data_IF_205649591059
#
_entry.id   IF_205649591059
#
_cell.length_a   1.000
_cell.length_b   1.000
_cell.length_c   1.000
_cell.angle_alpha   90.00
_cell.angle_beta   90.00
_cell.angle_gamma   90.00
#
_symmetry.space_group_name_H-M   'P 1'
#
loop_
_entity.id
_entity.type
_entity.pdbx_description
1 polymer ?
#
# COMPACT_ATOMS: atom_id res chain seq x y z
N UNK A 1 15.72 -7.21 -0.49
CA UNK A 1 15.27 -8.25 -1.69
C UNK A 1 14.33 -7.64 -2.67
N UNK A 2 15.08 -7.74 -3.43
CA UNK A 2 14.14 -7.48 -4.96
C UNK A 2 13.15 -7.71 -5.11
N UNK A 3 12.00 -7.90 -4.99
CA UNK A 3 10.69 -7.59 -4.79
C UNK A 3 10.20 -7.68 -6.45
N UNK A 4 10.69 -7.10 -7.18
CA UNK A 4 10.12 -6.81 -8.56
C UNK A 4 12.06 -6.42 -9.09
N UNK A 5 12.12 -6.82 -10.43
CA UNK A 5 12.98 -6.53 -11.72
C UNK A 5 12.26 -5.61 -12.87
N UNK A 6 13.41 -4.58 -13.34
CA UNK A 6 13.11 -4.34 -14.77
C UNK A 6 13.49 -4.88 -15.62
N UNK A 7 12.69 -5.37 -16.86
CA UNK A 7 13.02 -5.87 -18.19
C UNK A 7 14.39 -5.11 -18.42
N UNK A 8 15.25 -5.61 -19.28
CA UNK A 8 16.66 -4.71 -19.74
C UNK A 8 15.84 -3.17 -20.44
N UNK A 9 16.09 -2.04 -20.09
CA UNK A 9 15.66 -0.89 -20.74
C UNK A 9 16.06 0.18 -20.16
N UNK A 10 15.95 1.09 -20.94
CA UNK A 10 16.02 2.26 -20.05
C UNK A 10 14.85 3.19 -19.07
N UNK A 11 15.14 2.82 -17.53
CA UNK A 11 14.12 3.82 -16.93
C UNK A 11 13.45 5.12 -17.34
N UNK A 12 12.17 5.14 -17.52
CA UNK A 12 11.42 6.37 -17.68
C UNK A 12 10.87 6.98 -16.44
N UNK A 13 11.40 6.55 -15.53
CA UNK A 13 10.79 6.98 -14.08
C UNK A 13 11.50 8.72 -13.92
N UNK A 14 12.68 9.19 -14.56
CA UNK A 14 13.43 10.40 -14.54
C UNK A 14 12.29 10.81 -15.15
N UNK A 15 12.03 10.97 -16.22
CA UNK A 15 11.01 11.37 -17.32
C UNK A 15 9.57 11.76 -16.67
N UNK A 16 9.17 11.31 -15.51
CA UNK A 16 8.12 10.94 -14.64
C UNK A 16 8.24 12.51 -14.09
N UNK A 17 9.62 12.19 -13.05
CA UNK A 17 9.79 13.01 -11.76
C UNK A 17 10.01 14.31 -12.02
N UNK A 18 10.99 14.38 -13.16
CA UNK A 18 11.15 15.91 -14.05
C UNK A 18 10.15 16.70 -14.60
N UNK A 19 9.08 16.09 -14.82
CA UNK A 19 7.92 16.38 -15.44
C UNK A 19 6.79 16.48 -14.12
N UNK A 20 6.74 15.92 -13.42
CA UNK A 20 5.39 16.35 -12.54
C UNK A 20 6.29 17.08 -11.24
N UNK A 21 7.80 17.95 -11.55
CA UNK A 21 8.04 18.70 -10.83
C UNK A 21 7.78 20.06 -11.28
N UNK A 22 8.20 20.39 -12.34
CA UNK A 22 7.25 21.10 -13.32
C UNK A 22 5.99 21.45 -13.25
N UNK A 23 5.34 20.19 -13.12
CA UNK A 23 3.54 20.49 -12.62
C UNK A 23 2.91 21.28 -11.81
N UNK A 24 3.76 20.52 -10.87
CA UNK A 24 3.59 21.04 -9.05
C UNK A 24 3.85 22.49 -9.18
N UNK A 25 5.12 22.53 -9.59
CA UNK A 25 5.73 24.10 -9.28
C UNK A 25 4.41 25.03 -10.70
N UNK A 26 3.86 24.87 -11.49
CA UNK A 26 2.86 25.63 -11.94
C UNK A 26 1.53 25.62 -11.04
N UNK A 27 1.17 24.20 -11.02
CA UNK A 27 -0.21 24.26 -9.98
C UNK A 27 0.27 25.11 -8.65
N UNK A 28 1.08 25.01 -8.06
CA UNK A 28 1.28 25.83 -6.70
C UNK A 28 0.98 27.18 -7.22
N UNK A 29 1.87 28.02 -8.48
CA UNK A 29 1.40 28.94 -8.66
C UNK A 29 -0.06 29.69 -8.96
N UNK A 30 -0.85 28.44 -9.30
CA UNK A 30 -2.17 28.81 -9.45
C UNK A 30 -2.52 28.63 -8.63
N UNK A 31 -2.30 27.73 -7.71
CA UNK A 31 -3.66 27.52 -6.45
C UNK A 31 -2.85 29.22 -5.33
N UNK A 32 -2.09 29.75 -5.53
CA UNK A 32 -1.67 30.87 -4.59
C UNK A 32 -2.30 32.07 -5.32
N UNK A 33 -2.08 32.07 -6.31
CA UNK A 33 -2.50 33.43 -7.61
C UNK A 33 -3.82 33.37 -7.58
N UNK A 34 -4.14 32.16 -8.09
CA UNK A 34 -6.06 32.25 -9.02
C UNK A 34 -6.92 33.00 -7.78
N UNK A 35 -6.88 32.41 -5.86
CA UNK A 35 -7.79 33.00 -5.40
C UNK A 35 -7.64 34.51 -4.91
N UNK A 36 -6.66 35.21 -5.34
CA UNK A 36 -6.70 36.45 -5.16
C UNK A 36 -7.04 37.66 -6.23
N UNK A 37 -8.20 37.87 -5.66
CA UNK A 37 -8.94 38.90 -6.95
C UNK A 37 -9.08 39.88 -6.40
N UNK A 38 -8.37 40.94 -6.85
CA UNK A 38 -9.03 42.43 -6.60
C UNK A 38 -10.48 42.69 -6.89
N UNK A 39 -10.75 43.70 -6.29
CA UNK A 39 -12.29 44.20 -6.54
C UNK A 39 -12.97 44.77 -8.12
N UNK A 40 -11.98 44.64 -9.32
CA UNK A 40 -11.98 44.79 -10.33
C UNK A 40 -11.30 43.49 -11.08
N UNK A 41 -11.80 43.38 -12.38
CA UNK A 41 -10.94 42.64 -13.62
C UNK A 41 -9.65 42.36 -12.68
N UNK A 42 -9.16 40.97 -12.75
CA UNK A 42 -7.71 41.09 -12.71
C UNK A 42 -7.24 40.98 -14.09
N UNK A 43 -6.58 41.82 -14.63
CA UNK A 43 -5.96 40.96 -16.27
C UNK A 43 -5.13 39.98 -15.92
N UNK A 44 -4.17 39.96 -14.80
CA UNK A 44 -3.64 38.94 -14.81
C UNK A 44 -3.68 37.86 -14.48
N UNK A 45 -4.80 37.40 -14.07
CA UNK A 45 -5.53 35.84 -14.13
C UNK A 45 -5.77 35.59 -15.42
N UNK A 46 -5.67 36.37 -16.36
CA UNK A 46 -6.30 35.71 -17.94
C UNK A 46 -4.99 35.25 -18.91
N UNK A 47 -3.95 35.75 -18.29
CA UNK A 47 -1.90 35.42 -18.25
C UNK A 47 -1.64 33.84 -17.63
N UNK A 48 -2.02 33.92 -16.92
CA UNK A 48 -1.94 32.51 -15.82
C UNK A 48 -3.08 31.63 -16.43
N UNK A 49 -4.40 31.67 -16.26
CA UNK A 49 -5.40 30.89 -17.18
C UNK A 49 -5.14 30.31 -18.64
N UNK A 50 -4.13 31.22 -19.28
CA UNK A 50 -3.87 30.44 -20.42
C UNK A 50 -2.84 29.57 -20.53
N UNK A 51 -2.18 29.69 -19.27
CA UNK A 51 -1.11 28.77 -18.96
C UNK A 51 -1.24 27.06 -18.26
N UNK A 52 -3.06 27.14 -18.26
CA UNK A 52 -3.57 25.99 -17.37
C UNK A 52 -3.15 24.41 -18.19
N UNK A 53 -2.63 24.65 -19.38
CA UNK A 53 -3.11 23.34 -20.27
C UNK A 53 -1.32 22.38 -19.91
N UNK A 54 -0.30 23.58 -19.73
CA UNK A 54 0.61 23.06 -19.38
C UNK A 54 1.04 22.28 -18.12
N UNK A 55 0.73 22.38 -17.60
CA UNK A 55 0.96 21.18 -16.33
C UNK A 55 0.01 19.99 -16.46
N UNK A 56 -0.59 20.57 -17.20
CA UNK A 56 -1.67 19.26 -17.22
C UNK A 56 -1.03 18.39 -18.61
N UNK A 57 -0.49 19.10 -19.86
CA UNK A 57 0.22 18.48 -20.60
C UNK A 57 1.73 17.86 -19.52
N UNK A 58 2.37 18.29 -18.95
CA UNK A 58 3.08 17.51 -18.06
C UNK A 58 3.03 16.66 -17.12
N UNK A 59 1.92 16.69 -16.45
CA UNK A 59 1.37 15.45 -16.20
C UNK A 59 0.77 14.51 -16.57
N UNK A 60 0.54 14.23 -17.75
CA UNK A 60 -0.04 13.63 -18.75
C UNK A 60 1.24 12.55 -19.17
N UNK A 61 2.55 13.49 -19.44
CA UNK A 61 3.13 12.80 -20.14
C UNK A 61 4.43 11.79 -19.34
N UNK A 62 4.13 12.42 -17.63
CA UNK A 62 4.38 11.63 -16.48
C UNK A 62 3.70 10.23 -16.07
N UNK A 63 2.12 10.40 -16.56
CA UNK A 63 1.80 9.31 -16.24
C UNK A 63 1.79 8.34 -17.35
N UNK A 64 2.27 8.62 -18.68
CA UNK A 64 2.09 7.51 -19.56
C UNK A 64 3.69 7.29 -19.16
N UNK A 65 4.94 8.10 -19.10
CA UNK A 65 6.28 7.07 -18.38
C UNK A 65 5.64 6.44 -17.43
N UNK A 66 5.21 6.69 -16.26
CA UNK A 66 4.91 6.08 -15.20
C UNK A 66 4.42 4.34 -15.75
N UNK A 67 3.36 4.51 -16.48
CA UNK A 67 2.69 3.26 -17.26
C UNK A 67 3.60 1.87 -17.65
N UNK A 68 4.43 3.13 -19.27
CA UNK A 68 5.35 2.39 -19.38
C UNK A 68 6.73 1.84 -18.68
N UNK A 69 6.67 2.43 -17.73
CA UNK A 69 7.90 1.91 -16.48
C UNK A 69 7.20 0.55 -15.62
N UNK A 70 5.83 1.00 -15.21
CA UNK A 70 5.21 0.00 -14.67
C UNK A 70 5.43 -1.58 -15.93
N UNK A 71 5.02 -1.34 -16.98
CA UNK A 71 4.95 -2.17 -18.12
C UNK A 71 5.99 -3.27 -17.94
N UNK A 72 7.26 -2.70 -18.06
CA UNK A 72 8.58 -3.06 -17.98
C UNK A 72 8.88 -3.94 -16.80
N UNK A 73 7.82 -4.01 -15.66
CA UNK A 73 8.41 -4.61 -14.12
C UNK A 73 8.33 -5.91 -14.98
N UNK A 74 9.11 -6.87 -13.99
CA UNK A 74 8.58 -8.45 -13.81
C UNK A 74 8.46 -8.67 -12.68
N UNK A 75 7.23 -9.15 -11.93
CA UNK A 75 6.90 -9.53 -10.57
C UNK A 75 7.78 -11.01 -10.22
N UNK A 76 8.77 -11.02 -9.24
CA UNK A 76 9.41 -12.17 -8.65
C UNK A 76 8.60 -12.46 -7.67
N UNK A 77 7.47 -13.68 -8.12
CA UNK A 77 6.28 -14.17 -7.28
C UNK A 77 7.35 -14.52 -6.44
N UNK A 78 8.50 -15.85 -6.62
CA UNK A 78 8.81 -16.56 -5.60
C UNK A 78 9.21 -15.74 -4.31
N UNK A 79 10.10 -14.65 -4.63
CA UNK A 79 10.27 -13.94 -3.91
C UNK A 79 9.35 -13.56 -2.88
N UNK A 80 7.98 -12.85 -3.37
CA UNK A 80 7.29 -12.51 -2.36
C UNK A 80 6.58 -13.44 -1.98
N UNK A 81 6.51 -14.75 -2.33
CA UNK A 81 5.76 -16.17 -1.42
C UNK A 81 6.81 -16.14 -0.70
N UNK A 82 8.01 -16.41 -0.58
CA UNK A 82 9.28 -16.86 0.60
C UNK A 82 9.01 -15.85 1.48
N UNK A 83 8.79 -14.32 0.90
CA UNK A 83 8.65 -13.58 2.47
C UNK A 83 7.53 -13.41 3.15
N UNK A 84 6.06 -13.87 2.66
CA UNK A 84 5.44 -14.28 3.20
C UNK A 84 4.84 -15.23 3.65
N UNK A 85 5.98 -16.33 3.67
CA UNK A 85 5.49 -17.46 4.35
C UNK A 85 6.50 -17.77 5.65
N UNK A 86 7.85 -16.52 5.49
CA UNK A 86 8.30 -16.30 6.93
C UNK A 86 7.76 -15.13 7.76
N UNK A 87 6.95 -14.47 7.47
CA UNK A 87 6.10 -13.42 8.00
C UNK A 87 4.88 -13.54 8.53
N UNK A 88 4.56 -15.18 8.87
CA UNK A 88 3.14 -15.57 9.50
C UNK A 88 2.44 -14.46 10.62
N UNK A 89 3.34 -13.77 11.16
CA UNK A 89 2.72 -12.83 12.44
C UNK A 89 1.47 -11.69 11.84
N UNK A 90 2.07 -11.48 10.85
CA UNK A 90 1.14 -10.68 9.50
C UNK A 90 -0.39 -11.07 10.18
N UNK A 91 -1.16 -12.22 10.29
CA UNK A 91 -2.08 -12.73 10.59
C UNK A 91 -2.55 -12.44 11.97
N UNK A 92 -1.60 -12.39 12.58
CA UNK A 92 -2.45 -11.96 14.08
C UNK A 92 -3.71 -10.99 14.15
N UNK A 93 -3.22 -9.96 13.55
CA UNK A 93 -4.35 -9.00 13.39
C UNK A 93 -5.79 -9.29 13.43
N UNK A 94 -5.65 -10.81 12.04
CA UNK A 94 -7.17 -11.02 11.57
C UNK A 94 -7.70 -12.02 12.96
N UNK A 95 -6.24 -12.77 13.55
CA UNK A 95 -6.83 -13.66 14.59
C UNK A 95 -7.57 -12.99 15.74
N UNK A 96 -6.81 -11.26 16.23
CA UNK A 96 -7.08 -11.04 17.49
C UNK A 96 -8.84 -10.51 16.62
N UNK A 97 -8.82 -9.93 15.70
CA UNK A 97 -10.28 -9.83 15.49
C UNK A 97 -11.16 -10.93 15.65
N UNK A 98 -11.47 -11.43 15.05
CA UNK A 98 -11.80 -12.91 15.29
C UNK A 98 -11.98 -13.39 16.99
N UNK A 99 -10.82 -13.20 17.76
CA UNK A 99 -11.07 -13.44 18.64
C UNK A 99 -12.21 -12.61 19.33
N UNK A 100 -11.89 -11.45 19.58
CA UNK A 100 -12.74 -10.40 19.96
C UNK A 100 -14.45 -10.19 19.37
N UNK A 101 -14.77 -10.87 18.27
CA UNK A 101 -15.98 -10.95 17.77
C UNK A 101 -16.27 -12.61 18.56
N UNK A 102 -15.59 -13.01 19.37
CA UNK A 102 -16.56 -13.97 20.23
C UNK A 102 -16.27 -14.22 21.50
N UNK A 103 -16.17 -12.45 21.81
CA UNK A 103 -15.92 -12.22 23.61
C UNK A 103 -14.91 -13.28 24.04
N UNK A 104 -13.63 -13.46 23.33
CA UNK A 104 -12.55 -13.83 24.05
C UNK A 104 -11.85 -13.34 25.10
N UNK A 105 -11.43 -13.77 26.11
CA UNK A 105 -10.81 -12.83 27.38
C UNK A 105 -9.63 -12.11 26.63
N UNK A 106 -9.49 -11.06 26.66
CA UNK A 106 -8.13 -10.27 26.30
C UNK A 106 -7.49 -10.94 25.35
N UNK A 107 -7.95 -10.89 23.90
CA UNK A 107 -7.08 -11.13 22.87
C UNK A 107 -6.10 -10.94 22.74
N UNK A 108 -5.92 -9.55 22.89
CA UNK A 108 -4.46 -9.02 22.10
C UNK A 108 -3.61 -9.56 23.34
N UNK A 109 -3.52 -9.68 24.82
CA UNK A 109 -2.87 -10.29 25.78
C UNK A 109 -2.57 -12.08 25.43
N UNK A 110 -3.81 -12.33 24.69
CA UNK A 110 -3.40 -13.76 24.23
C UNK A 110 -1.99 -13.86 23.31
N UNK A 111 -2.31 -12.89 22.17
CA UNK A 111 -1.59 -12.83 21.03
C UNK A 111 -0.05 -12.10 21.41
N UNK A 112 0.03 -11.48 22.28
CA UNK A 112 1.26 -10.64 22.79
C UNK A 112 2.32 -12.21 23.24
N UNK A 113 1.41 -12.76 24.40
CA UNK A 113 2.12 -14.69 24.65
C UNK A 113 2.81 -15.39 23.18
N UNK A 114 2.31 -14.82 22.43
CA UNK A 114 2.40 -16.36 21.36
C UNK A 114 3.92 -15.55 20.56
N UNK A 115 4.00 -13.67 20.71
CA UNK A 115 5.07 -12.83 20.03
C UNK A 115 5.93 -13.25 20.88
N UNK A 116 5.82 -12.97 22.08
CA UNK A 116 7.15 -12.92 22.98
C UNK A 116 8.26 -14.12 23.16
N UNK A 117 9.38 -13.51 23.33
CA UNK A 117 10.77 -14.13 23.17
C UNK A 117 10.69 -14.94 21.61
N UNK A 118 10.22 -15.29 20.86
CA UNK A 118 10.11 -15.76 19.60
C UNK A 118 10.79 -14.91 18.79
N UNK A 119 11.72 -15.20 17.96
CA UNK A 119 12.33 -14.46 16.51
C UNK A 119 11.83 -14.75 15.54
N UNK A 120 11.27 -15.66 15.25
CA UNK A 120 10.22 -16.17 14.06
C UNK A 120 8.88 -16.44 14.73
N UNK A 121 7.76 -16.52 13.68
CA UNK A 121 6.01 -17.03 13.96
C UNK A 121 6.11 -17.39 12.44
N UNK A 122 6.00 -18.81 12.67
CA UNK A 122 5.53 -19.46 11.18
C UNK A 122 4.25 -20.28 11.27
N UNK A 123 3.79 -20.72 10.78
CA UNK A 123 2.76 -21.49 10.35
C UNK A 123 2.15 -22.35 11.35
N UNK A 124 3.12 -23.22 11.89
CA UNK A 124 3.25 -24.29 13.30
C UNK A 124 2.97 -23.52 14.11
N UNK A 125 3.65 -22.58 14.77
CA UNK A 125 3.56 -21.96 15.62
C UNK A 125 1.88 -21.14 15.84
N UNK A 126 1.83 -20.29 14.81
CA UNK A 126 -0.12 -20.07 14.72
C UNK A 126 -0.90 -21.24 14.73
N UNK A 127 -0.69 -22.14 14.39
CA UNK A 127 -1.96 -23.59 14.39
C UNK A 127 -1.61 -24.02 16.30
N UNK A 128 -0.10 -24.29 16.57
CA UNK A 128 -0.02 -24.66 17.96
C UNK A 128 -1.18 -23.67 19.09
N UNK A 129 -0.97 -22.46 19.05
CA UNK A 129 -1.52 -21.27 19.16
C UNK A 129 -3.32 -21.52 19.16
N UNK A 130 -3.63 -21.33 18.19
CA UNK A 130 -5.10 -21.44 17.82
C UNK A 130 -5.61 -22.82 18.71
N UNK A 131 -4.53 -24.32 18.68
CA UNK A 131 -5.08 -25.22 19.27
C UNK A 131 -5.32 -24.95 20.48
N UNK A 132 -4.25 -24.09 21.55
CA UNK A 132 -4.77 -23.43 22.58
C UNK A 132 -5.81 -23.25 23.38
N UNK A 133 -6.48 -22.00 22.28
CA UNK A 133 -7.66 -21.33 22.28
C UNK A 133 -9.27 -22.12 22.68
N UNK A 134 -9.71 -21.74 23.91
CA UNK A 134 -10.83 -21.96 24.10
C UNK A 134 -11.31 -21.68 23.36
N UNK A 135 -12.35 -22.23 22.17
CA UNK A 135 -12.94 -21.31 21.74
C UNK A 135 -14.19 -22.75 20.59
N UNK A 136 -14.58 -22.44 19.73
CA UNK A 136 -16.08 -23.26 19.16
C UNK A 136 -14.89 -24.26 18.19
N UNK A 137 -15.15 -25.36 18.06
CA UNK A 137 -14.16 -25.98 16.68
C UNK A 137 -14.29 -25.74 15.67
N UNK A 138 -15.98 -24.71 15.29
CA UNK A 138 -15.89 -23.67 13.99
C UNK A 138 -14.67 -22.70 13.79
N UNK A 139 -14.83 -21.99 14.82
CA UNK A 139 -14.29 -20.90 15.36
C UNK A 139 -12.33 -21.14 15.01
N UNK A 140 -11.93 -22.45 15.57
CA UNK A 140 -10.41 -22.79 15.47
C UNK A 140 -10.65 -23.37 13.78
N UNK A 141 -11.10 -23.66 13.26
CA UNK A 141 -11.69 -23.86 12.01
C UNK A 141 -11.20 -22.63 10.84
N UNK A 142 -12.27 -21.82 11.15
CA UNK A 142 -11.86 -20.81 10.23
C UNK A 142 -10.72 -19.65 10.88
N UNK A 143 -10.14 -19.84 11.89
CA UNK A 143 -8.78 -19.21 12.27
C UNK A 143 -7.85 -19.89 11.43
N UNK A 144 -7.60 -20.97 11.07
CA UNK A 144 -6.35 -21.89 11.16
C UNK A 144 -6.50 -21.60 8.78
N UNK A 145 -8.05 -21.03 8.50
CA UNK A 145 -7.83 -20.89 7.14
C UNK A 145 -6.79 -19.29 6.55
N UNK A 146 -7.06 -18.92 7.79
CA UNK A 146 -6.17 -17.34 7.76
C UNK A 146 -4.97 -17.45 7.49
N UNK A 147 -4.30 -16.66 6.06
CA UNK A 147 -2.34 -17.57 6.01
C UNK A 147 -1.90 -16.11 5.14
N UNK A 148 -1.26 -15.85 5.27
CA UNK A 148 -0.30 -14.39 4.78
C UNK A 148 -0.98 -14.49 3.50
N UNK A 149 -1.20 -15.16 2.51
CA UNK A 149 -1.54 -15.40 0.86
C UNK A 149 -3.00 -14.65 0.83
N UNK A 150 -4.06 -15.31 2.31
CA UNK A 150 -5.47 -15.10 1.92
C UNK A 150 -5.45 -13.86 2.58
N UNK A 151 -5.03 -13.35 3.52
CA UNK A 151 -4.99 -12.23 3.98
C UNK A 151 -4.97 -10.79 3.66
N UNK A 152 -6.10 -10.51 2.62
CA UNK A 152 -5.78 -9.50 1.78
C UNK A 152 -6.54 -8.01 2.06
N UNK A 153 -7.22 -8.14 3.38
CA UNK A 153 -8.75 -7.29 3.48
C UNK A 153 -10.35 -7.17 2.14
N UNK A 154 -10.50 -6.19 2.36
CA UNK A 154 -12.24 -6.67 1.40
C UNK A 154 -11.86 -5.82 0.58
N UNK A 155 -12.21 -6.79 -0.71
CA UNK A 155 -12.23 -6.07 -1.88
C UNK A 155 -11.36 -5.90 -2.48
N UNK A 156 -10.26 -6.61 -2.74
CA UNK A 156 -9.33 -7.05 -4.09
C UNK A 156 -9.47 -8.20 -4.97
#
# INVERSE_FOLDING_TARGET
>A
MLVAQYKKGKVDDDDAEGNLGIANALFEHFSAKLPISRLQRDLTDSTVIRNIGIPLSHTMISLNSINKGLSKLVLNEDAIRADLDRNWAVVAEAIQTILRRENYPQPYEALKELTRGKSTIDKKTIHEFIATLKVKAAVKAELKRITPFSYTGLGV
#
